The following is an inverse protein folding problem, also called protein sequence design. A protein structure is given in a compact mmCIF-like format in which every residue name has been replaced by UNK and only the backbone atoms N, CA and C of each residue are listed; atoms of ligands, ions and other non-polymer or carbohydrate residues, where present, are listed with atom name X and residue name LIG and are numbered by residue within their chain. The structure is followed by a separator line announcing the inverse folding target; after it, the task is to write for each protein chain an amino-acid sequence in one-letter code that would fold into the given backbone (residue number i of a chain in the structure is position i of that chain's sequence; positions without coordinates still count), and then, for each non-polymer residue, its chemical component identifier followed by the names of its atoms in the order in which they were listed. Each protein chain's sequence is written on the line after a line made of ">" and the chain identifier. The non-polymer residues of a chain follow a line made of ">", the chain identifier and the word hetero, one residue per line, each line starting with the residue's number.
data_IF_520220643086
#
_entry.id   IF_520220643086
#
_cell.length_a   1.000
_cell.length_b   1.000
_cell.length_c   1.000
_cell.angle_alpha   90.00
_cell.angle_beta   90.00
_cell.angle_gamma   90.00
#
_symmetry.space_group_name_H-M   'P 1'
#
loop_
_entity.id
_entity.type
_entity.pdbx_description
1 polymer ?
#
# COMPACT_ATOMS: atom_id res chain seq x y z
N UNK A 1 -8.81 -17.77 -23.47
CA UNK A 1 -8.21 -16.53 -22.78
C UNK A 1 -9.70 -15.56 -22.86
N UNK A 2 -10.36 -15.26 -21.42
CA UNK A 2 -10.94 -14.54 -21.56
C UNK A 2 -10.44 -13.10 -20.77
N UNK A 3 -10.11 -12.60 -21.79
CA UNK A 3 -9.78 -10.95 -21.68
C UNK A 3 -10.70 -10.49 -20.64
N UNK A 4 -10.05 -9.85 -18.99
CA UNK A 4 -10.64 -9.55 -18.27
C UNK A 4 -10.90 -8.29 -18.69
N UNK A 5 -12.05 -7.67 -19.20
CA UNK A 5 -12.26 -6.36 -19.65
C UNK A 5 -11.56 -5.30 -18.55
N UNK A 6 -11.10 -4.85 -18.20
CA UNK A 6 -10.59 -3.89 -16.40
C UNK A 6 -11.19 -2.64 -17.21
N UNK A 7 -11.85 -2.30 -15.75
CA UNK A 7 -12.76 -0.72 -16.24
C UNK A 7 -11.69 0.17 -16.58
N UNK A 8 -11.95 1.78 -17.38
CA UNK A 8 -11.39 2.58 -17.94
C UNK A 8 -10.42 2.94 -16.72
N UNK A 9 -11.09 3.37 -15.27
CA UNK A 9 -9.52 3.84 -14.25
C UNK A 9 -9.01 2.82 -13.99
N UNK A 10 -8.69 1.38 -14.41
CA UNK A 10 -7.75 0.91 -13.99
C UNK A 10 -6.88 0.76 -15.05
N UNK A 11 -7.45 0.68 -16.49
CA UNK A 11 -6.50 0.68 -17.86
C UNK A 11 -5.74 2.45 -17.40
N UNK A 12 -6.02 3.34 -17.26
CA UNK A 12 -5.30 4.69 -16.95
C UNK A 12 -4.27 4.42 -15.63
N UNK A 13 -5.03 3.92 -14.81
CA UNK A 13 -3.58 3.55 -13.54
C UNK A 13 -2.47 2.51 -14.40
N UNK A 14 -3.05 1.69 -14.87
CA UNK A 14 -1.84 0.77 -15.43
C UNK A 14 -0.65 1.24 -16.83
N UNK A 15 -1.88 2.07 -17.17
CA UNK A 15 -0.93 2.84 -18.66
C UNK A 15 0.24 3.77 -17.49
N UNK A 16 -0.27 4.96 -16.60
CA UNK A 16 0.11 5.70 -15.99
C UNK A 16 1.54 5.11 -14.92
N UNK A 17 1.56 3.59 -14.62
CA UNK A 17 2.39 3.15 -13.94
C UNK A 17 3.23 2.68 -14.68
N UNK A 18 2.84 1.72 -16.08
CA UNK A 18 3.83 1.39 -16.88
C UNK A 18 4.66 2.47 -17.40
N UNK A 19 4.36 3.94 -17.68
CA UNK A 19 5.20 4.57 -17.99
C UNK A 19 6.16 5.33 -17.03
N UNK A 20 5.83 4.96 -15.63
CA UNK A 20 7.02 5.36 -14.64
C UNK A 20 7.98 4.21 -14.08
N UNK A 21 7.47 2.78 -15.07
CA UNK A 21 8.17 2.05 -13.92
C UNK A 21 9.77 2.27 -14.55
N UNK A 22 10.30 2.60 -15.39
CA UNK A 22 11.85 2.96 -16.14
C UNK A 22 12.39 3.35 -15.12
N UNK A 23 11.59 4.86 -14.39
CA UNK A 23 12.69 6.04 -13.31
C UNK A 23 11.91 5.46 -11.86
N UNK A 24 10.97 4.67 -11.70
CA UNK A 24 10.31 4.33 -10.09
C UNK A 24 11.43 4.22 -9.56
N UNK A 25 11.87 3.30 -9.18
CA UNK A 25 12.97 3.01 -7.91
C UNK A 25 14.05 4.38 -8.09
N UNK A 26 14.53 4.75 -9.25
CA UNK A 26 15.40 6.33 -9.07
C UNK A 26 14.56 7.17 -8.13
N UNK A 27 13.03 7.75 -8.74
CA UNK A 27 12.48 8.75 -8.22
C UNK A 27 12.39 8.10 -6.57
N UNK A 28 11.97 7.32 -5.62
CA UNK A 28 11.72 6.88 -5.03
C UNK A 28 12.43 5.97 -3.90
N UNK A 29 13.65 5.36 -4.03
CA UNK A 29 14.43 4.53 -3.35
C UNK A 29 15.51 5.74 -2.98
N UNK A 30 16.08 7.23 -3.30
CA UNK A 30 16.56 7.87 -2.63
C UNK A 30 15.75 8.12 -1.49
N UNK A 31 14.19 8.66 -1.69
CA UNK A 31 14.15 9.15 -0.57
C UNK A 31 14.19 8.81 0.85
N UNK A 32 14.45 9.40 1.81
CA UNK A 32 14.89 9.29 3.11
C UNK A 32 13.35 9.12 3.78
N UNK A 33 12.32 9.60 3.59
CA UNK A 33 10.90 9.50 4.23
C UNK A 33 10.45 8.44 3.68
N UNK A 34 10.50 8.23 2.39
CA UNK A 34 10.02 6.72 1.73
C UNK A 34 10.12 5.56 2.19
N UNK A 35 12.20 5.67 2.93
CA UNK A 35 12.62 4.16 3.23
C UNK A 35 12.43 4.74 4.40
N UNK A 36 12.04 5.28 5.69
CA UNK A 36 11.29 5.24 6.56
C UNK A 36 10.06 4.69 6.31
N UNK A 37 8.92 5.37 5.99
CA UNK A 37 7.71 4.61 5.84
C UNK A 37 7.89 3.12 5.09
N UNK A 38 8.72 2.67 4.71
CA UNK A 38 9.04 0.98 3.99
C UNK A 38 9.69 0.67 5.11
N UNK A 39 10.33 0.72 6.16
CA UNK A 39 10.96 0.55 7.09
C UNK A 39 9.90 0.26 8.28
N UNK A 40 9.26 0.87 8.55
CA UNK A 40 7.88 0.54 9.77
C UNK A 40 7.00 -0.29 9.00
N UNK A 41 6.46 0.04 7.98
CA UNK A 41 5.53 -0.60 7.47
C UNK A 41 6.22 -2.59 6.99
N UNK A 42 7.33 -2.69 7.22
CA UNK A 42 8.22 -4.39 6.98
C UNK A 42 8.25 -4.37 8.22
N UNK A 43 8.64 -3.73 9.73
CA UNK A 43 8.75 -3.94 10.85
C UNK A 43 7.43 -3.77 11.60
N UNK A 44 6.08 -3.43 10.67
CA UNK A 44 4.78 -4.04 11.36
C UNK A 44 4.59 -5.23 10.93
N UNK A 45 4.86 -5.20 9.80
CA UNK A 45 4.16 -6.61 9.29
C UNK A 45 4.77 -8.15 10.07
N UNK A 46 6.27 -7.77 10.24
CA UNK A 46 7.28 -8.57 10.90
C UNK A 46 6.81 -9.35 12.47
N UNK A 47 6.06 -8.10 12.70
CA UNK A 47 5.66 -8.33 14.01
C UNK A 47 4.87 -9.57 13.89
N UNK A 48 3.95 -9.47 13.13
CA UNK A 48 2.86 -10.01 12.93
C UNK A 48 2.93 -12.24 12.38
N UNK A 49 4.02 -11.66 11.23
CA UNK A 49 4.04 -12.46 10.57
C UNK A 49 4.75 -14.23 10.45
N UNK A 50 4.65 -15.42 10.79
CA UNK A 50 5.10 -16.39 11.07
C UNK A 50 5.91 -16.47 10.16
N UNK A 51 7.76 -17.05 10.85
CA UNK A 51 8.38 -17.87 9.76
C UNK A 51 8.01 -18.16 7.94
N UNK A 52 8.35 -18.35 7.16
CA UNK A 52 8.27 -19.54 5.92
C UNK A 52 6.65 -19.07 5.93
N UNK A 53 5.90 -17.98 5.69
CA UNK A 53 4.70 -17.56 5.31
C UNK A 53 4.72 -17.28 3.68
N UNK A 54 3.67 -18.06 3.66
CA UNK A 54 2.85 -17.73 2.06
C UNK A 54 2.12 -15.99 1.83
N UNK A 55 3.38 -14.78 1.49
CA UNK A 55 2.40 -14.05 1.02
C UNK A 55 1.87 -13.34 -0.37
N UNK A 56 0.80 -12.71 -0.25
CA UNK A 56 -0.09 -11.97 -1.53
C UNK A 56 0.11 -10.82 -1.46
N UNK A 57 0.94 -10.08 -2.30
CA UNK A 57 1.44 -8.89 -2.56
C UNK A 57 0.44 -8.24 -3.28
N UNK A 58 -0.35 -7.43 -3.44
CA UNK A 58 -1.07 -6.84 -4.04
C UNK A 58 0.15 -5.21 -4.87
N UNK A 59 -0.49 -4.98 -5.93
CA UNK A 59 0.53 -3.66 -6.41
C UNK A 59 1.64 -3.50 -5.81
N UNK A 60 2.61 -4.97 -6.50
CA UNK A 60 3.47 -4.86 -5.78
C UNK A 60 4.74 -4.10 -6.61
N UNK A 61 4.61 -3.55 -7.59
CA UNK A 61 5.13 -2.41 -8.79
C UNK A 61 6.66 -3.22 -8.75
N UNK A 62 7.52 -2.39 -8.54
CA UNK A 62 8.76 -3.00 -9.17
C UNK A 62 9.17 -3.86 -7.50
N UNK A 63 8.70 -4.20 -7.11
CA UNK A 63 8.92 -5.61 -6.05
C UNK A 63 10.00 -5.30 -4.79
N UNK A 64 10.06 -4.01 -4.66
CA UNK A 64 10.90 -3.69 -3.61
C UNK A 64 10.44 -4.55 -2.43
N UNK A 65 9.04 -4.98 -2.11
CA UNK A 65 8.92 -5.48 -0.56
C UNK A 65 8.27 -7.02 -0.53
N UNK A 66 8.14 -7.61 -2.25
CA UNK A 66 8.34 -9.27 -2.41
C UNK A 66 9.70 -9.70 -1.94
N UNK A 67 10.86 -8.72 -2.86
CA UNK A 67 12.30 -9.15 -2.65
C UNK A 67 12.76 -8.91 -1.05
N UNK A 68 12.06 -8.11 -0.47
CA UNK A 68 12.38 -7.80 1.00
C UNK A 68 11.55 -9.04 1.48
N UNK A 69 11.14 -9.41 1.61
CA UNK A 69 10.31 -10.76 2.50
C UNK A 69 10.59 -11.91 1.84
N UNK A 70 10.68 -12.32 0.44
CA UNK A 70 11.51 -13.34 -0.39
C UNK A 70 12.96 -13.48 0.65
N UNK A 71 13.88 -12.55 0.82
CA UNK A 71 14.98 -12.51 1.29
C UNK A 71 14.90 -12.97 2.99
N UNK A 72 13.95 -12.93 3.20
CA UNK A 72 13.82 -13.34 4.81
C UNK A 72 13.30 -14.61 4.87
N UNK A 73 12.85 -15.42 3.45
CA UNK A 73 12.86 -16.88 3.45
C UNK A 73 10.86 -16.84 3.91
N UNK A 74 10.49 -15.85 3.13
CA UNK A 74 8.71 -15.96 2.83
C UNK A 74 8.71 -16.01 0.93
N UNK A 75 7.71 -17.18 0.66
CA UNK A 75 6.85 -17.38 0.24
C UNK A 75 5.88 -15.97 -1.01
N UNK A 76 6.43 -14.97 -1.75
CA UNK A 76 5.70 -14.22 -2.23
C UNK A 76 5.10 -14.85 -3.57
N UNK A 77 4.03 -14.34 -3.79
CA UNK A 77 3.21 -14.10 -4.85
C UNK A 77 2.90 -12.44 -5.16
N UNK A 78 3.09 -12.13 -5.78
CA UNK A 78 3.29 -10.43 -6.26
C UNK A 78 2.26 -10.42 -7.82
N UNK A 79 1.41 -9.68 -7.59
CA UNK A 79 0.59 -9.63 -8.47
C UNK A 79 0.21 -7.63 -8.89
N UNK A 80 0.47 -7.17 -9.90
CA UNK A 80 -0.10 -5.92 -10.12
C UNK A 80 -0.67 -5.83 -11.97
N UNK A 81 -1.10 -4.73 -12.09
CA UNK A 81 -2.45 -4.46 -13.15
C UNK A 81 -1.08 -4.10 -13.93
N UNK A 82 0.19 -3.17 -13.87
CA UNK A 82 1.35 -2.85 -14.59
C UNK A 82 2.30 -3.56 -15.49
N UNK A 83 2.42 -3.99 -16.65
CA UNK A 83 3.08 -4.83 -17.27
C UNK A 83 4.45 -4.48 -16.75
N UNK A 84 4.99 -3.49 -17.06
CA UNK A 84 6.68 -2.85 -17.19
C UNK A 84 6.82 -3.15 -15.68
N UNK A 85 6.15 -2.74 -14.67
CA UNK A 85 6.29 -3.27 -13.46
C UNK A 85 6.69 -4.48 -12.43
N UNK A 86 5.64 -5.41 -13.33
CA UNK A 86 5.56 -6.68 -13.47
C UNK A 86 7.47 -7.32 -14.40
N UNK A 87 7.44 -6.93 -15.20
CA UNK A 87 8.86 -6.90 -16.15
C UNK A 87 10.26 -6.78 -15.43
N UNK A 88 10.20 -5.65 -14.97
CA UNK A 88 11.38 -4.67 -13.74
C UNK A 88 11.27 -5.89 -12.42
N UNK A 89 10.07 -6.74 -11.57
CA UNK A 89 10.35 -7.03 -10.06
C UNK A 89 10.82 -8.42 -11.13
N UNK A 90 10.57 -9.10 -11.89
CA UNK A 90 10.84 -10.44 -12.76
C UNK A 90 12.47 -10.24 -12.77
N UNK A 91 13.11 -9.58 -13.77
CA UNK A 91 14.16 -9.29 -13.89
C UNK A 91 14.86 -9.16 -12.51
N UNK A 92 14.98 -8.27 -11.35
CA UNK A 92 15.27 -8.29 -10.07
C UNK A 92 15.18 -9.39 -9.42
N UNK A 93 13.98 -10.17 -9.33
CA UNK A 93 14.19 -11.59 -8.65
C UNK A 93 15.16 -12.26 -9.45
N UNK A 94 14.91 -12.60 -10.52
CA UNK A 94 16.27 -13.40 -11.14
C UNK A 94 17.32 -12.68 -11.22
N UNK A 95 18.30 -11.54 -10.87
CA UNK A 95 19.29 -10.92 -10.66
C UNK A 95 19.43 -11.43 -9.07
N UNK A 96 18.68 -11.39 -8.26
CA UNK A 96 19.20 -11.63 -6.61
C UNK A 96 18.58 -12.78 -6.79
N UNK A 97 18.76 -14.07 -7.38
CA UNK A 97 18.73 -15.10 -7.29
C UNK A 97 16.92 -15.74 -6.15
N UNK A 98 16.28 -15.15 -6.47
CA UNK A 98 15.10 -15.29 -5.49
C UNK A 98 13.91 -15.66 -6.13
N UNK A 99 14.34 -16.42 -7.61
CA UNK A 99 12.93 -16.77 -8.32
C UNK A 99 12.66 -18.04 -7.61
N UNK A 100 13.01 -18.99 -6.72
CA UNK A 100 12.27 -20.05 -5.84
C UNK A 100 11.40 -19.47 -5.12
N UNK A 101 11.49 -18.02 -4.34
CA UNK A 101 10.33 -17.59 -3.12
C UNK A 101 9.50 -16.23 -4.12
N UNK A 102 9.80 -15.83 -5.18
CA UNK A 102 8.64 -15.12 -5.58
C UNK A 102 8.54 -15.46 -6.92
N UNK A 103 6.87 -15.76 -7.24
CA UNK A 103 6.05 -15.66 -8.05
C UNK A 103 5.80 -14.23 -8.49
N UNK A 104 5.25 -14.10 -10.00
CA UNK A 104 4.70 -12.87 -10.15
C UNK A 104 3.35 -13.29 -11.38
N UNK A 105 2.29 -12.56 -10.86
CA UNK A 105 1.05 -12.28 -11.81
C UNK A 105 0.47 -11.02 -12.43
N UNK A 106 0.18 -11.20 -13.66
CA UNK A 106 -0.13 -9.59 -14.44
C UNK A 106 -1.76 -9.63 -13.90
N UNK A 107 -2.38 -8.97 -12.84
CA UNK A 107 -3.86 -9.57 -12.47
C UNK A 107 -3.93 -7.79 -11.22
N UNK A 108 -5.00 -7.58 -11.89
CA UNK A 108 -5.66 -6.98 -11.13
C UNK A 108 -6.32 -6.88 -9.52
N UNK A 109 -5.98 -6.31 -8.38
CA UNK A 109 -6.46 -6.48 -6.83
C UNK A 109 -8.35 -6.42 -7.04
N UNK A 110 -8.74 -6.14 -8.19
CA UNK A 110 -10.03 -6.30 -8.63
C UNK A 110 -10.56 -7.31 -9.21
N UNK A 111 -9.91 -8.57 -9.28
CA UNK A 111 -10.15 -9.37 -10.11
C UNK A 111 -9.55 -10.56 -9.65
N UNK A 112 -8.89 -10.64 -7.78
CA UNK A 112 -8.70 -11.82 -7.24
C UNK A 112 -8.97 -13.11 -7.82
N UNK A 113 -10.44 -13.22 -8.18
CA UNK A 113 -11.17 -14.38 -8.52
C UNK A 113 -10.19 -15.28 -9.43
N UNK A 114 -9.58 -14.09 -10.56
CA UNK A 114 -9.07 -14.44 -11.65
C UNK A 114 -7.69 -15.21 -11.47
N UNK A 115 -7.10 -14.80 -10.39
CA UNK A 115 -5.98 -15.43 -9.65
C UNK A 115 -5.38 -16.76 -10.07
N UNK A 116 -4.51 -17.49 -10.55
CA UNK A 116 -3.89 -18.90 -10.79
C UNK A 116 -3.67 -19.28 -9.37
N UNK A 117 -2.94 -18.33 -8.99
CA UNK A 117 -2.26 -19.13 -7.58
C UNK A 117 -3.49 -18.37 -6.61
N UNK A 118 -4.28 -19.01 -5.95
CA UNK A 118 -5.64 -19.22 -5.21
C UNK A 118 -5.14 -19.07 -3.85
N UNK A 119 -4.16 -19.38 -2.89
CA UNK A 119 -3.09 -19.84 -2.30
C UNK A 119 -3.73 -21.52 -1.50
N UNK A 120 -4.02 -21.70 -0.19
CA UNK A 120 -4.70 -19.98 0.60
C UNK A 120 -2.93 -19.37 1.17
N UNK A 121 -3.25 -18.12 1.63
CA UNK A 121 -2.57 -17.27 1.65
C UNK A 121 -2.29 -17.20 3.62
N UNK A 122 -0.82 -16.66 4.41
CA UNK A 122 -0.55 -16.29 5.61
C UNK A 122 -1.09 -15.12 5.74
N UNK A 123 -0.67 -14.42 4.57
CA UNK A 123 -0.64 -12.77 4.64
C UNK A 123 -1.24 -12.42 3.52
N UNK A 124 -2.47 -11.49 2.91
CA UNK A 124 -2.79 -10.36 1.81
C UNK A 124 -1.96 -8.98 2.64
N UNK A 125 -1.38 -8.75 1.40
CA UNK A 125 -0.49 -7.74 1.65
C UNK A 125 -0.40 -6.31 0.89
N UNK A 126 -0.89 -4.81 1.32
CA UNK A 126 -0.64 -3.97 0.14
C UNK A 126 0.00 -2.67 0.55
N UNK A 127 0.80 -2.36 -0.17
CA UNK A 127 1.80 -1.10 0.61
C UNK A 127 1.61 0.20 -0.16
N UNK A 128 1.58 1.29 -0.26
CA UNK A 128 2.04 2.50 -0.54
C UNK A 128 0.89 2.82 -1.37
N UNK A 129 -0.57 2.70 -0.46
CA UNK A 129 -1.55 3.04 -1.15
C UNK A 129 -2.26 2.92 -2.68
N UNK A 130 -2.01 1.76 -3.16
CA UNK A 130 -2.09 0.74 -4.54
C UNK A 130 -3.57 0.87 -4.51
N UNK A 131 -4.08 0.29 -3.27
CA UNK A 131 -6.00 0.22 -3.43
C UNK A 131 -6.67 1.41 -3.07
N UNK A 132 -5.90 2.95 -3.22
CA UNK A 132 -6.36 3.95 -3.21
C UNK A 132 -6.79 4.19 -4.70
N UNK A 133 -6.19 3.53 -5.78
CA UNK A 133 -6.66 3.56 -7.60
C UNK A 133 -7.78 2.88 -7.72
N UNK A 134 -8.80 2.24 -6.65
CA UNK A 134 -9.93 1.96 -7.21
C UNK A 134 -10.93 2.48 -5.74
N UNK A 135 -11.99 2.81 -6.67
CA UNK A 135 -13.62 2.92 -6.39
C UNK A 135 -14.22 1.71 -5.32
N UNK A 136 -13.88 0.85 -6.00
CA UNK A 136 -14.61 -0.69 -5.66
C UNK A 136 -13.64 -0.84 -4.51
N UNK A 137 -13.60 -0.48 -3.58
CA UNK A 137 -12.65 -1.28 -2.69
C UNK A 137 -13.19 -2.29 -1.21
N UNK A 138 -14.31 -2.26 -1.37
CA UNK A 138 -15.43 -3.04 -0.79
C UNK A 138 -15.64 -4.38 -1.57
N UNK A 139 -15.44 -4.42 -3.13
CA UNK A 139 -15.55 -5.69 -3.31
C UNK A 139 -14.13 -6.12 -3.58
N UNK A 140 -12.85 -5.80 -3.21
CA UNK A 140 -11.56 -6.06 -3.03
C UNK A 140 -11.47 -6.73 -1.85
N UNK A 141 -11.69 -5.72 -0.89
CA UNK A 141 -11.96 -6.51 0.72
C UNK A 141 -12.82 -7.57 0.52
N UNK A 142 -13.84 -8.08 0.15
CA UNK A 142 -14.76 -9.23 -0.04
C UNK A 142 -14.07 -10.21 -0.81
N UNK A 143 -12.98 -10.16 -1.55
CA UNK A 143 -12.44 -11.39 -1.78
C UNK A 143 -11.50 -11.97 -1.00
N UNK A 144 -11.02 -11.10 -0.22
CA UNK A 144 -10.06 -11.24 1.10
C UNK A 144 -9.96 -12.88 1.66
N UNK A 145 -11.12 -13.01 2.03
CA UNK A 145 -11.87 -14.38 2.87
C UNK A 145 -11.52 -15.88 2.14
N UNK A 146 -11.84 -15.81 0.73
CA UNK A 146 -11.53 -16.77 -0.12
C UNK A 146 -9.91 -16.89 -0.10
N UNK A 147 -9.18 -16.86 -0.02
CA UNK A 147 -7.78 -16.73 -0.41
C UNK A 147 -6.64 -16.39 0.68
N UNK A 148 -7.47 -16.24 2.26
CA UNK A 148 -6.77 -16.57 3.54
C UNK A 148 -6.85 -17.88 3.77
N UNK A 149 -6.32 -18.51 4.51
CA UNK A 149 -5.92 -19.34 5.60
C UNK A 149 -6.63 -19.09 6.67
N UNK A 150 -7.22 -20.15 7.60
CA UNK A 150 -7.95 -18.95 9.04
C UNK A 150 -6.85 -18.86 9.58
N UNK A 151 -7.21 -18.03 10.22
CA UNK A 151 -6.28 -16.95 11.01
C UNK A 151 -5.27 -16.17 10.26
N UNK A 152 -5.43 -16.19 8.99
CA UNK A 152 -4.48 -15.72 8.09
C UNK A 152 -4.98 -14.23 7.78
N UNK A 153 -3.67 -13.11 8.02
CA UNK A 153 -3.87 -11.76 7.77
C UNK A 153 -4.36 -10.84 6.84
N UNK A 154 -4.21 -9.93 7.25
CA UNK A 154 -4.53 -8.44 5.63
C UNK A 154 -3.58 -7.35 6.32
N UNK A 155 -2.54 -6.80 5.94
CA UNK A 155 -1.84 -5.83 6.48
C UNK A 155 -2.52 -4.68 5.11
N UNK A 156 -2.55 -3.70 5.32
CA UNK A 156 -2.96 -3.07 3.90
C UNK A 156 -2.91 -1.62 4.40
N UNK A 157 -1.72 -0.52 3.53
CA UNK A 157 -1.27 0.71 3.78
C UNK A 157 -1.77 1.39 2.98
N UNK A 158 -2.87 2.87 3.40
CA UNK A 158 -4.19 3.58 2.84
C UNK A 158 -4.01 4.59 2.84
N UNK A 159 -4.47 5.36 2.34
CA UNK A 159 -4.12 6.85 2.26
C UNK A 159 -5.63 6.99 3.55
N UNK A 160 -5.90 8.27 4.08
CA UNK A 160 -6.89 8.46 4.91
C UNK A 160 -7.53 9.57 4.14
N UNK A 161 -9.15 9.78 4.77
CA UNK A 161 -9.74 10.40 3.91
C UNK A 161 -9.11 12.22 4.50
N UNK A 162 -8.35 12.09 5.61
CA UNK A 162 -8.40 13.44 6.12
C UNK A 162 -6.81 13.00 6.24
N UNK A 163 -5.60 14.49 5.77
CA UNK A 163 -4.02 14.37 6.53
C UNK A 163 -3.55 15.47 7.09
N UNK A 164 -3.10 15.37 8.38
CA UNK A 164 -3.23 16.77 8.94
C UNK A 164 -1.82 17.33 8.49
N UNK A 165 -1.04 16.96 7.46
CA UNK A 165 0.00 17.87 6.90
C UNK A 165 -0.32 18.38 5.32
N UNK A 166 -1.54 17.82 4.89
CA UNK A 166 -1.94 18.32 3.57
C UNK A 166 -3.19 19.44 4.35
N UNK A 167 -3.36 19.15 5.32
CA UNK A 167 -4.58 20.43 5.93
C UNK A 167 -3.70 21.95 6.63
N UNK A 168 -2.76 21.24 7.00
CA UNK A 168 -1.95 22.91 7.16
C UNK A 168 -1.15 23.48 6.43
N UNK A 169 -1.55 23.33 5.12
CA UNK A 169 -1.47 23.54 3.93
C UNK A 169 -2.21 24.93 3.69
N UNK A 170 -3.38 24.69 4.16
CA UNK A 170 -4.10 25.79 4.28
C UNK A 170 -3.46 27.38 5.12
N UNK A 171 -2.62 27.35 5.89
CA UNK A 171 -2.16 28.20 6.13
C UNK A 171 -1.10 28.42 5.20
N UNK A 172 -0.88 27.93 4.45
CA UNK A 172 0.20 29.00 2.93
C UNK A 172 -0.73 28.78 1.75
N UNK A 173 -1.92 28.94 1.85
CA UNK A 173 -3.10 29.35 1.00
C UNK A 173 -3.11 27.90 0.07
N UNK A 174 -2.75 27.07 0.14
CA UNK A 174 -3.43 25.75 -0.75
C UNK A 174 -4.24 25.05 -0.09
N UNK A 175 -5.14 25.93 -0.55
CA UNK A 175 -7.28 25.35 -0.11
C UNK A 175 -7.36 24.27 -1.05
N UNK A 176 -6.95 24.25 -2.11
CA UNK A 176 -7.02 22.82 -3.50
C UNK A 176 -6.33 21.65 -3.08
N UNK A 177 -5.08 21.75 -2.00
CA UNK A 177 -4.51 20.62 -2.16
C UNK A 177 -5.16 19.75 -0.43
N UNK A 178 -5.20 20.78 0.56
CA UNK A 178 -5.40 20.54 2.04
C UNK A 178 -7.31 19.98 1.92
N UNK A 179 -8.16 20.43 1.30
CA UNK A 179 -9.46 19.91 1.01
C UNK A 179 -9.62 18.53 -0.15
N UNK A 180 -8.61 18.26 -0.66
CA UNK A 180 -8.44 17.44 -2.06
C UNK A 180 -9.27 16.25 -1.67
N UNK A 181 -9.03 15.53 -0.33
CA UNK A 181 -9.37 14.31 -0.07
C UNK A 181 -10.88 13.85 1.03
N UNK A 182 -11.12 15.20 0.67
CA UNK A 182 -12.44 15.32 1.16
C UNK A 182 -13.46 15.07 0.16
N UNK A 183 -13.22 15.21 -1.14
CA UNK A 183 -13.92 15.17 -2.54
C UNK A 183 -14.04 13.59 -2.97
N UNK A 184 -13.57 12.92 -2.14
CA UNK A 184 -13.10 11.56 -2.73
C UNK A 184 -14.48 10.46 -2.84
N UNK A 185 -15.37 11.10 -3.05
CA UNK A 185 -16.81 10.00 -3.28
C UNK A 185 -17.06 9.55 -5.14
N UNK A 186 -16.28 10.20 -5.95
CA UNK A 186 -16.10 10.14 -7.81
C UNK A 186 -14.68 9.81 -7.82
N UNK A 187 -13.84 9.89 -6.86
CA UNK A 187 -12.26 10.02 -6.93
C UNK A 187 -11.85 11.53 -7.05
N UNK A 188 -10.76 11.39 -6.98
CA UNK A 188 -9.96 13.04 -6.96
C UNK A 188 -8.95 12.30 -7.88
N UNK A 189 -8.61 13.51 -9.01
CA UNK A 189 -7.64 13.10 -10.09
C UNK A 189 -6.23 13.35 -9.67
N UNK A 190 -5.28 12.25 -10.02
CA UNK A 190 -4.08 11.94 -9.81
C UNK A 190 -2.99 12.01 -11.12
N UNK A 191 -2.32 12.54 -11.20
CA UNK A 191 -1.17 12.64 -12.44
C UNK A 191 0.00 12.19 -12.49
N UNK A 192 0.28 11.13 -13.11
CA UNK A 192 2.14 10.55 -13.09
C UNK A 192 2.05 10.17 -14.79
N UNK A 193 3.44 10.87 -14.71
CA UNK A 193 4.43 10.79 -16.61
C UNK A 193 2.84 11.50 -17.61
N UNK A 194 2.29 11.98 -17.24
CA UNK A 194 1.28 12.72 -18.36
C UNK A 194 -0.14 12.34 -18.29
N UNK A 195 -0.21 10.55 -17.54
CA UNK A 195 -1.56 9.93 -17.64
C UNK A 195 -2.07 10.65 -16.07
N UNK A 196 -3.54 11.13 -16.69
CA UNK A 196 -4.62 11.30 -15.79
C UNK A 196 -5.21 9.95 -14.90
N UNK A 197 -5.63 9.73 -13.84
CA UNK A 197 -6.20 8.58 -13.00
C UNK A 197 -7.08 8.99 -11.82
N UNK A 198 -7.81 8.54 -11.05
CA UNK A 198 -8.58 8.78 -9.66
C UNK A 198 -7.65 8.31 -8.67
N UNK A 199 -7.90 8.47 -7.60
CA UNK A 199 -7.29 8.30 -6.45
C UNK A 199 -8.87 8.77 -5.49
N UNK A 200 -9.27 7.13 -4.75
CA UNK A 200 -10.20 7.36 -3.63
C UNK A 200 -9.43 7.17 -2.52
N UNK A 201 -10.09 7.75 -1.50
CA UNK A 201 -9.41 8.29 0.34
C UNK A 201 -10.36 7.70 1.12
N UNK A 202 -9.89 6.46 1.79
CA UNK A 202 -10.69 5.45 2.95
C UNK A 202 -10.38 5.27 4.15
N UNK A 203 -11.44 5.57 4.79
CA UNK A 203 -11.11 5.51 6.45
C UNK A 203 -10.46 3.88 7.11
N UNK A 204 -9.84 3.78 8.22
CA UNK A 204 -10.09 2.69 8.66
C UNK A 204 -11.36 2.18 8.83
N UNK A 205 -11.98 2.43 9.18
CA UNK A 205 -13.34 2.53 9.95
C UNK A 205 -14.39 1.77 8.58
N UNK A 206 -13.93 2.39 7.40
CA UNK A 206 -14.64 1.89 6.32
C UNK A 206 -14.41 0.38 5.90
N UNK A 207 -13.01 -0.05 5.98
CA UNK A 207 -12.16 -0.86 5.75
C UNK A 207 -12.55 -1.96 6.93
N UNK A 208 -12.75 -1.39 8.14
CA UNK A 208 -13.39 -2.32 9.31
C UNK A 208 -14.84 -2.86 9.03
N UNK A 209 -16.00 -1.90 8.63
CA UNK A 209 -17.12 -2.26 8.35
C UNK A 209 -17.34 -3.32 6.91
N UNK A 210 -17.11 -3.39 6.41
CA UNK A 210 -16.50 -3.74 5.26
C UNK A 210 -16.41 -5.41 5.23
N UNK A 211 -14.75 -5.50 6.33
CA UNK A 211 -15.09 -6.61 7.08
C UNK A 211 -15.17 -7.62 7.84
N UNK A 212 -16.03 -6.41 8.76
CA UNK A 212 -16.51 -7.29 10.43
C UNK A 212 -16.90 -8.83 10.57
N UNK A 213 -17.62 -9.15 9.32
CA UNK A 213 -18.44 -10.23 9.68
C UNK A 213 -16.80 -11.65 9.93
N UNK A 214 -16.36 -11.37 8.90
CA UNK A 214 -15.25 -12.37 8.82
C UNK A 214 -13.97 -12.17 9.08
N UNK A 215 -13.48 -10.87 9.84
CA UNK A 215 -12.21 -10.15 10.03
C UNK A 215 -12.42 -9.30 11.74
N UNK A 216 -11.24 -9.77 11.87
CA UNK A 216 -11.09 -8.91 13.13
C UNK A 216 -9.85 -7.66 12.98
N UNK A 217 -10.18 -6.50 13.65
CA UNK A 217 -8.80 -5.71 13.35
C UNK A 217 -7.86 -6.20 14.43
N UNK A 218 -6.63 -6.19 14.24
CA UNK A 218 -5.48 -6.69 15.12
C UNK A 218 -4.97 -4.88 15.57
N UNK A 219 -4.83 -4.36 14.51
CA UNK A 219 -4.07 -3.05 14.76
C UNK A 219 -4.25 -2.34 13.49
N UNK A 220 -3.96 -0.82 14.48
CA UNK A 220 -4.13 0.88 13.01
C UNK A 220 -3.50 1.43 13.84
N UNK A 221 -2.23 2.40 13.20
CA UNK A 221 -1.51 3.17 13.26
C UNK A 221 -1.47 4.06 11.84
N UNK A 222 -0.98 5.57 12.14
CA UNK A 222 -1.15 6.61 11.19
C UNK A 222 0.57 5.87 11.16
N UNK A 223 0.85 6.62 9.61
CA UNK A 223 2.03 6.58 9.02
C UNK A 223 2.13 7.96 8.28
N UNK A 224 3.51 8.54 8.37
CA UNK A 224 4.15 9.46 8.86
C UNK A 224 2.42 11.11 8.84
N UNK A 225 2.23 10.96 10.59
CA UNK A 225 1.73 11.93 11.11
C UNK A 225 1.79 13.05 11.90
N UNK A 226 3.00 12.65 12.38
CA UNK A 226 4.22 13.73 13.16
C UNK A 226 5.16 13.85 11.97
N UNK A 227 5.56 12.77 11.40
CA UNK A 227 6.74 12.88 10.02
C UNK A 227 6.07 13.35 9.21
N UNK A 228 7.16 14.20 8.34
CA UNK A 228 6.36 15.11 7.44
C UNK A 228 6.36 13.80 6.55
N UNK A 229 5.40 14.17 5.07
CA UNK A 229 5.12 13.56 4.08
C UNK A 229 6.07 13.49 3.03
N UNK A 230 6.08 12.59 2.01
CA UNK A 230 7.19 12.21 1.22
C UNK A 230 7.68 13.13 0.39
N UNK A 231 6.85 14.38 0.10
CA UNK A 231 6.96 15.54 -0.76
C UNK A 231 8.09 16.56 0.41
N UNK A 232 7.70 16.42 1.50
CA UNK A 232 9.09 17.29 2.01
C UNK A 232 10.67 16.65 2.23
N UNK A 233 10.88 16.62 0.43
CA UNK A 233 12.14 14.95 0.73
C UNK A 233 13.37 15.64 1.35
N UNK A 234 13.88 17.08 1.12
CA UNK A 234 14.76 17.67 1.64
C UNK A 234 14.64 18.18 3.23
N UNK A 235 13.46 17.72 3.91
CA UNK A 235 13.43 17.61 5.40
C UNK A 235 14.06 16.84 6.40
N UNK A 236 14.65 16.03 5.96
CA UNK A 236 15.72 15.30 6.79
C UNK A 236 17.09 15.36 6.93
N UNK A 237 17.69 16.11 5.64
CA UNK A 237 18.76 16.74 4.99
C UNK A 237 19.16 17.98 6.00
N UNK A 238 17.93 19.03 5.52
CA UNK A 238 17.92 20.08 6.54
C UNK A 238 17.76 20.02 7.60
N UNK A 239 17.14 18.90 8.63
CA UNK A 239 17.07 19.09 10.11
C UNK A 239 17.45 17.75 10.64
N UNK A 240 18.29 16.90 10.34
CA UNK A 240 18.43 15.88 10.98
C UNK A 240 17.90 15.32 12.42
N UNK A 241 18.71 16.40 13.29
CA UNK A 241 17.90 16.06 14.63
C UNK A 241 16.37 16.25 14.67
N UNK A 242 15.82 17.26 13.88
CA UNK A 242 14.64 17.00 14.62
C UNK A 242 13.61 15.86 14.22
N UNK A 243 14.05 15.53 12.64
CA UNK A 243 13.13 14.44 11.81
C UNK A 243 13.59 13.23 13.02
N UNK A 244 14.57 12.62 13.59
CA UNK A 244 15.18 11.94 14.09
C UNK A 244 14.00 12.05 15.98
N UNK A 245 13.70 13.59 15.83
CA UNK A 245 12.68 13.67 17.22
C UNK A 245 11.33 13.15 17.10
N UNK A 246 11.26 13.55 15.82
CA UNK A 246 9.69 13.32 15.06
C UNK A 246 9.25 11.86 14.79
N UNK A 247 9.97 11.38 14.73
CA UNK A 247 10.18 9.82 14.32
C UNK A 247 9.85 9.13 15.79
N UNK A 248 10.61 9.60 16.33
CA UNK A 248 10.05 9.09 18.33
C UNK A 248 8.85 9.47 18.55
N UNK A 249 8.35 10.31 18.00
CA UNK A 249 6.81 11.15 18.72
C UNK A 249 6.19 10.28 18.24
N UNK A 250 6.18 10.07 16.69
CA UNK A 250 5.22 9.49 15.98
C UNK A 250 5.05 8.43 16.48
N UNK A 251 6.43 7.51 16.88
CA UNK A 251 6.19 6.29 17.46
C UNK A 251 5.72 5.86 18.82
N UNK A 252 5.62 6.56 19.64
CA UNK A 252 4.51 6.61 20.86
C UNK A 252 3.29 6.89 20.60
N UNK A 253 2.59 7.84 19.55
CA UNK A 253 1.66 8.69 19.12
C UNK A 253 0.86 7.75 18.07
N UNK A 254 1.31 6.78 17.22
CA UNK A 254 0.96 6.14 15.99
C UNK A 254 -0.17 5.27 16.06
N UNK A 255 -0.84 4.69 17.20
CA UNK A 255 -1.82 3.72 17.34
C UNK A 255 -2.97 4.78 18.70
N UNK A 256 -2.70 6.02 18.97
CA UNK A 256 -3.09 7.27 19.55
C UNK A 256 -4.28 7.32 18.92
N UNK A 257 -5.54 7.95 19.13
CA UNK A 257 -6.42 8.75 19.05
C UNK A 257 -5.82 10.05 19.33
N UNK A 258 -6.03 10.94 18.10
CA UNK A 258 -6.65 11.39 16.91
C UNK A 258 -5.21 10.41 15.88
N UNK A 259 -3.95 10.66 16.30
CA UNK A 259 -2.72 10.23 15.40
C UNK A 259 -2.76 9.28 14.62
N UNK A 260 -3.66 8.13 14.88
CA UNK A 260 -3.68 6.75 14.30
C UNK A 260 -4.63 7.33 12.32
N UNK A 261 -5.43 8.47 12.88
CA UNK A 261 -6.58 8.47 11.82
C UNK A 261 -6.21 9.77 10.68
N UNK A 262 -4.77 10.44 10.91
CA UNK A 262 -4.72 11.67 10.62
C UNK A 262 -3.54 11.97 9.56
N UNK A 263 -2.51 10.85 9.63
CA UNK A 263 -1.54 10.67 8.89
C UNK A 263 -1.53 10.51 7.10
N UNK A 264 -0.43 11.02 6.53
CA UNK A 264 -0.11 10.35 5.13
C UNK A 264 -1.23 9.32 4.74
N UNK A 265 -0.67 8.16 5.49
CA UNK A 265 -1.08 6.76 5.53
C UNK A 265 -1.95 6.43 6.95
N UNK A 266 -2.34 5.53 6.76
CA UNK A 266 -2.38 4.41 8.06
C UNK A 266 -2.07 2.81 7.40
N UNK A 267 -1.53 2.10 8.45
CA UNK A 267 -1.62 0.86 8.33
C UNK A 267 -2.78 0.00 9.46
N UNK A 268 -3.23 -0.89 8.46
CA UNK A 268 -4.30 -1.36 8.95
C UNK A 268 -4.14 -2.90 9.21
N UNK A 269 -4.15 -3.96 10.17
CA UNK A 269 -3.96 -5.32 10.60
C UNK A 269 -4.86 -6.10 10.64
N UNK A 270 -5.51 -7.20 9.86
CA UNK A 270 -6.74 -7.85 10.14
C UNK A 270 -6.35 -9.22 10.14
N UNK A 271 -7.45 -9.96 10.94
CA UNK A 271 -7.20 -11.51 11.07
C UNK A 271 -8.47 -11.90 10.69
N UNK A 272 -8.45 -12.79 9.63
CA UNK A 272 -9.34 -13.90 9.11
C UNK A 272 -10.25 -14.65 10.49
N UNK A 273 -11.57 -14.57 10.92
CA UNK A 273 -11.85 -14.74 12.00
C UNK A 273 -11.83 -16.66 11.51
N UNK A 274 -11.65 -17.85 12.52
CA UNK A 274 -11.89 -19.03 12.59
C UNK A 274 -13.56 -19.18 12.64
N UNK A 275 -14.00 -19.85 11.51
CA UNK A 275 -15.65 -20.02 11.94
C UNK A 275 -15.66 -21.03 12.34
#
# INVERSE_FOLDING_TARGET
>A
MQSTAYNIEEQRTAEAFNKQSSVFDAIYSPNVIIQYKRKRVRTHVENFLPPNSNILELNAGTGEDAIYFAAKGHHVHATDIAQEMQNILKTKVTEQGLTQFVSTELCSFTDLISLHNKGPFDLIFSNFAGLNCTGDLDKVLQSFSALLKPNGLATLVVMPRFCLWEFLLCLRGNFKTAFRRFRSRSGVSAHIEGTYFKCWYYSPAFIEACLKNEFEVLYVEGLCTIVPPSYFENFPSRHPRLFKLLQKAEDKLKNKWPWKNIGDYFIITLRKKIE
#
